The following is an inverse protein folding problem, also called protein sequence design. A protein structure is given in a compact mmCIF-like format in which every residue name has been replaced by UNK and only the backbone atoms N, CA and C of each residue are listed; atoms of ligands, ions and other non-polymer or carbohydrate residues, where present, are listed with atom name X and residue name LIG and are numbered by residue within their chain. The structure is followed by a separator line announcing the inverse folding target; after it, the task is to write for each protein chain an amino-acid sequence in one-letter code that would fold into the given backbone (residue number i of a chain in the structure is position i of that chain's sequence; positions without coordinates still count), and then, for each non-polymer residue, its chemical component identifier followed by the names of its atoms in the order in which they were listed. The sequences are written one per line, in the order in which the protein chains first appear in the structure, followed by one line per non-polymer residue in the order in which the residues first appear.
data_IF_810647341528
#
_entry.id   IF_810647341528
#
_cell.length_a   1.000
_cell.length_b   1.000
_cell.length_c   1.000
_cell.angle_alpha   90.00
_cell.angle_beta   90.00
_cell.angle_gamma   90.00
#
_symmetry.space_group_name_H-M   'P 1'
#
loop_
_entity.id
_entity.type
_entity.pdbx_description
1 polymer ?
#
# COMPACT_ATOMS: atom_id res chain seq x y z
N UNK A 1 1.92 -12.46 1.34
CA UNK A 1 3.60 -11.96 2.00
C UNK A 1 3.67 -10.68 2.66
N UNK A 2 4.14 -11.03 3.97
CA UNK A 2 4.65 -9.61 4.67
C UNK A 2 6.01 -9.54 4.07
N UNK A 3 6.51 -8.37 3.48
CA UNK A 3 7.96 -8.31 2.70
C UNK A 3 8.72 -7.60 4.26
N UNK A 4 10.01 -7.72 4.08
CA UNK A 4 11.11 -7.29 5.00
C UNK A 4 10.97 -5.79 5.67
N UNK A 5 10.79 -5.52 6.80
CA UNK A 5 10.46 -4.45 7.38
C UNK A 5 9.15 -4.12 7.68
N UNK A 6 7.98 -4.91 6.74
CA UNK A 6 6.56 -5.15 7.05
C UNK A 6 5.95 -5.80 7.81
N UNK A 7 4.65 -5.85 7.69
CA UNK A 7 3.75 -6.26 8.89
C UNK A 7 4.52 -7.04 9.39
N UNK A 8 4.09 -8.20 10.19
CA UNK A 8 5.04 -8.98 11.21
C UNK A 8 6.19 -9.96 10.87
N UNK A 9 7.12 -9.32 9.68
CA UNK A 9 8.64 -10.08 9.33
C UNK A 9 9.34 -9.36 9.63
N UNK A 10 10.31 -10.24 10.75
CA UNK A 10 11.49 -10.13 11.16
C UNK A 10 12.70 -10.40 10.96
N UNK A 11 13.43 -9.37 10.35
CA UNK A 11 14.82 -9.81 10.16
C UNK A 11 15.88 -9.38 10.39
N UNK A 12 17.38 -10.00 10.29
CA UNK A 12 18.42 -9.82 10.79
C UNK A 12 18.96 -7.72 10.27
N UNK A 13 18.98 -8.13 9.08
CA UNK A 13 19.08 -6.39 8.46
C UNK A 13 17.37 -6.09 7.90
N UNK A 14 16.27 -4.80 8.44
CA UNK A 14 15.32 -4.25 8.06
C UNK A 14 15.36 -3.57 7.28
N UNK A 15 16.69 -2.75 7.25
CA UNK A 15 16.80 -1.25 6.27
C UNK A 15 17.24 -1.87 4.72
N UNK A 16 17.86 -3.41 3.99
CA UNK A 16 18.36 -3.04 3.08
C UNK A 16 16.92 -3.84 2.08
N UNK A 17 15.62 -2.79 1.07
CA UNK A 17 14.83 -2.55 0.95
C UNK A 17 15.33 -2.68 -0.67
N UNK A 18 16.10 -3.06 -1.06
CA UNK A 18 16.75 -3.11 -2.33
C UNK A 18 16.29 -4.14 -3.26
N UNK A 19 15.89 -3.99 -4.19
CA UNK A 19 15.04 -5.48 -5.49
C UNK A 19 15.68 -6.25 -5.53
N UNK A 20 16.67 -6.27 -5.71
CA UNK A 20 17.51 -7.93 -5.34
C UNK A 20 17.24 -8.58 -3.90
N UNK A 21 17.08 -8.34 -3.19
CA UNK A 21 17.14 -8.21 -1.78
C UNK A 21 15.73 -8.68 -1.17
N UNK A 22 14.54 -7.87 -1.71
CA UNK A 22 13.37 -8.35 -1.47
C UNK A 22 12.98 -9.41 -3.11
N UNK A 23 13.47 -9.35 -3.31
CA UNK A 23 13.16 -11.02 -4.14
C UNK A 23 13.93 -11.67 -4.10
N UNK A 24 15.12 -11.93 -3.45
CA UNK A 24 15.59 -12.90 -3.41
C UNK A 24 14.72 -13.44 -1.24
N UNK A 25 13.92 -12.50 -1.08
CA UNK A 25 13.35 -13.18 0.03
C UNK A 25 12.42 -14.11 -0.44
N UNK A 26 11.43 -13.65 -1.25
CA UNK A 26 10.23 -14.23 -2.04
C UNK A 26 10.75 -15.77 -2.44
N UNK A 27 11.87 -15.56 -3.10
CA UNK A 27 12.53 -17.31 -3.39
C UNK A 27 12.62 -17.72 -2.20
N UNK A 28 13.69 -18.11 -1.01
CA UNK A 28 13.44 -17.57 0.00
C UNK A 28 12.48 -18.27 0.69
N UNK A 29 11.32 -17.36 0.64
CA UNK A 29 10.07 -17.71 1.40
C UNK A 29 9.57 -19.08 0.68
N UNK A 30 9.54 -19.40 -0.57
CA UNK A 30 8.72 -20.43 -1.71
C UNK A 30 9.63 -21.70 -0.88
N UNK A 31 11.28 -21.92 -1.09
CA UNK A 31 12.04 -22.97 -0.42
C UNK A 31 11.92 -23.22 0.45
N UNK A 32 11.81 -22.23 1.87
CA UNK A 32 11.32 -22.80 2.76
C UNK A 32 9.61 -23.47 3.25
N UNK A 33 8.96 -23.26 2.60
CA UNK A 33 7.48 -23.34 2.57
C UNK A 33 7.57 -24.94 1.93
N UNK A 34 7.98 -24.88 0.94
CA UNK A 34 8.09 -25.90 -0.67
C UNK A 34 9.29 -27.29 -0.59
N UNK A 35 10.32 -26.62 -0.23
CA UNK A 35 11.22 -27.19 -0.26
C UNK A 35 11.80 -27.06 -1.80
N UNK A 36 12.82 -27.98 -2.92
CA UNK A 36 13.29 -27.72 -4.03
C UNK A 36 12.43 -29.00 -5.04
N UNK A 37 12.34 -30.03 -4.49
CA UNK A 37 11.18 -30.77 -5.71
C UNK A 37 9.79 -31.01 -5.46
N UNK A 38 9.20 -30.23 -4.95
CA UNK A 38 7.62 -30.46 -5.22
C UNK A 38 7.11 -29.12 -5.16
N UNK A 39 7.65 -28.06 -5.55
CA UNK A 39 7.01 -26.74 -5.36
C UNK A 39 5.70 -26.70 -6.63
N UNK A 40 4.73 -26.13 -5.86
CA UNK A 40 3.32 -26.27 -6.79
C UNK A 40 3.28 -24.88 -7.61
N UNK A 41 2.46 -24.88 -8.51
CA UNK A 41 2.61 -24.01 -9.87
C UNK A 41 2.11 -22.69 -9.18
N UNK A 42 3.01 -21.67 -9.28
CA UNK A 42 3.30 -20.33 -8.18
C UNK A 42 2.17 -19.31 -9.00
N UNK A 43 1.30 -18.18 -8.80
CA UNK A 43 1.45 -16.99 -9.55
C UNK A 43 1.31 -15.79 -8.28
N UNK A 44 2.40 -15.10 -9.40
CA UNK A 44 3.22 -14.13 -7.95
C UNK A 44 2.05 -12.78 -9.08
N UNK A 45 1.05 -12.21 -7.75
CA UNK A 45 0.85 -11.11 -8.10
C UNK A 45 1.23 -10.08 -7.10
N UNK A 46 1.71 -8.78 -7.57
CA UNK A 46 2.01 -7.86 -6.77
C UNK A 46 1.60 -6.07 -7.07
N UNK A 47 1.72 -5.24 -6.21
CA UNK A 47 0.78 -3.89 -6.37
C UNK A 47 2.30 -3.31 -6.21
N UNK A 48 2.08 -1.89 -7.23
CA UNK A 48 2.61 -0.66 -6.79
C UNK A 48 4.72 -1.46 -6.51
N UNK A 49 5.56 -1.04 -5.56
CA UNK A 49 6.44 -1.95 -4.98
C UNK A 49 6.12 -3.59 -5.19
N UNK A 50 5.34 -3.89 -4.28
CA UNK A 50 5.72 -5.57 -4.52
C UNK A 50 5.71 -6.20 -5.72
N UNK A 51 4.51 -5.20 -6.98
CA UNK A 51 4.55 -5.66 -8.70
C UNK A 51 6.37 -5.24 -9.13
N UNK A 52 6.58 -4.41 -8.71
CA UNK A 52 8.16 -4.15 -8.97
C UNK A 52 8.75 -5.63 -8.36
N UNK A 53 9.15 -5.94 -6.85
CA UNK A 53 9.54 -7.47 -6.58
C UNK A 53 9.52 -8.50 -7.47
N UNK A 54 7.62 -8.65 -7.33
CA UNK A 54 7.37 -9.99 -8.56
C UNK A 54 8.47 -9.92 -9.67
N UNK A 55 8.21 -9.13 -10.84
CA UNK A 55 8.67 -8.86 -11.89
C UNK A 55 10.37 -9.18 -11.87
N UNK A 56 11.10 -8.56 -10.39
CA UNK A 56 12.20 -8.89 -10.52
C UNK A 56 12.66 -10.13 -10.03
N UNK A 57 11.94 -11.02 -9.35
CA UNK A 57 11.74 -12.42 -8.65
C UNK A 57 11.59 -12.87 -10.27
N UNK A 58 10.95 -12.76 -10.87
CA UNK A 58 11.16 -13.82 -12.21
C UNK A 58 11.67 -13.98 -12.74
N UNK A 59 12.21 -12.29 -13.22
CA UNK A 59 13.77 -12.73 -14.55
C UNK A 59 14.43 -12.85 -13.65
N UNK A 60 15.14 -13.01 -12.14
CA UNK A 60 16.03 -13.96 -11.56
C UNK A 60 15.46 -15.39 -11.39
N UNK A 61 14.78 -15.77 -11.99
CA UNK A 61 14.19 -17.40 -11.67
C UNK A 61 14.19 -17.44 -10.46
N UNK A 62 13.59 -17.03 -9.44
CA UNK A 62 13.69 -17.55 -8.05
C UNK A 62 12.64 -17.83 -7.70
N UNK A 63 12.05 -18.32 -8.72
CA UNK A 63 10.28 -18.67 -8.69
C UNK A 63 10.51 -20.05 -9.64
N UNK A 64 11.19 -21.15 -9.91
CA UNK A 64 11.08 -22.18 -10.84
C UNK A 64 9.50 -22.78 -11.28
N UNK A 65 8.82 -22.48 -10.40
CA UNK A 65 7.11 -23.12 -10.46
C UNK A 65 6.45 -21.64 -11.42
N UNK A 66 7.40 -20.80 -11.94
CA UNK A 66 6.05 -19.90 -11.79
C UNK A 66 5.20 -19.67 -12.78
N UNK A 67 3.81 -19.70 -12.74
CA UNK A 67 2.99 -19.89 -13.99
C UNK A 67 2.56 -19.28 -14.47
N UNK A 68 2.31 -17.92 -13.64
CA UNK A 68 1.86 -16.45 -14.10
C UNK A 68 2.05 -15.21 -13.57
N UNK A 69 2.43 -13.62 -14.18
CA UNK A 69 2.67 -13.06 -12.76
C UNK A 69 1.51 -11.59 -13.33
N UNK A 70 1.27 -11.31 -12.51
CA UNK A 70 0.30 -9.87 -12.51
C UNK A 70 0.87 -9.04 -11.78
N UNK A 71 0.61 -7.71 -12.23
CA UNK A 71 0.93 -6.38 -12.00
C UNK A 71 -0.20 -5.61 -12.11
N UNK A 72 -0.03 -4.82 -10.41
CA UNK A 72 -1.20 -3.98 -10.38
C UNK A 72 -1.29 -2.49 -9.80
N UNK A 73 -1.53 -1.74 -10.93
CA UNK A 73 -1.23 -0.35 -10.23
C UNK A 73 -0.10 0.49 -10.40
N UNK A 74 0.87 -0.27 -11.53
CA UNK A 74 2.45 0.32 -11.44
C UNK A 74 3.08 0.07 -12.72
N UNK A 75 3.13 1.48 -13.77
CA UNK A 75 4.21 1.19 -14.54
C UNK A 75 5.42 2.38 -14.36
N UNK A 76 6.22 2.07 -15.29
CA UNK A 76 7.81 2.52 -15.32
C UNK A 76 7.55 3.96 -15.12
N UNK A 77 7.44 4.42 -15.88
CA UNK A 77 7.19 5.81 -16.71
C UNK A 77 6.03 7.10 -15.62
N UNK A 78 5.37 6.14 -15.15
CA UNK A 78 4.19 7.21 -13.99
C UNK A 78 4.93 6.66 -12.53
N UNK A 79 5.27 5.62 -12.44
CA UNK A 79 5.95 5.73 -10.96
C UNK A 79 7.26 6.46 -10.92
N UNK A 80 8.26 6.48 -11.90
CA UNK A 80 9.14 7.68 -11.71
C UNK A 80 9.17 9.08 -11.47
N UNK A 81 7.98 9.58 -11.83
CA UNK A 81 7.26 10.60 -12.07
C UNK A 81 6.81 11.05 -10.81
N UNK A 82 6.00 9.84 -10.17
CA UNK A 82 5.11 9.96 -8.72
C UNK A 82 6.15 10.03 -8.05
N UNK A 83 7.49 9.20 -7.66
CA UNK A 83 8.50 9.28 -7.18
C UNK A 83 9.15 10.72 -6.84
N UNK A 84 9.19 12.15 -7.33
CA UNK A 84 9.28 12.90 -7.01
C UNK A 84 8.13 13.59 -5.64
N UNK A 85 6.89 13.42 -6.05
CA UNK A 85 5.97 14.05 -5.12
C UNK A 85 5.83 13.12 -3.89
N UNK A 86 6.45 11.81 -3.74
CA UNK A 86 6.12 10.77 -2.67
C UNK A 86 6.52 11.47 -1.25
N UNK A 87 8.24 11.93 -1.15
CA UNK A 87 8.44 12.39 0.06
C UNK A 87 7.21 13.23 0.30
N UNK A 88 6.81 13.99 -0.18
CA UNK A 88 5.92 15.53 0.55
C UNK A 88 4.83 14.50 0.88
N UNK A 89 4.58 13.66 0.01
CA UNK A 89 3.37 12.88 1.07
C UNK A 89 3.28 11.98 2.24
N UNK A 90 4.47 12.00 1.58
CA UNK A 90 5.04 10.98 3.81
C UNK A 90 5.11 11.46 4.27
N UNK A 91 6.06 12.69 3.98
CA UNK A 91 5.90 13.66 5.27
C UNK A 91 4.60 14.47 5.61
N UNK A 92 4.07 14.60 4.71
CA UNK A 92 2.26 15.27 5.34
C UNK A 92 0.96 14.54 6.00
N UNK A 93 2.11 13.12 6.34
CA UNK A 93 0.94 11.94 6.67
C UNK A 93 0.91 12.42 8.46
N UNK A 94 0.14 12.22 9.21
CA UNK A 94 0.39 12.09 11.04
C UNK A 94 1.44 11.07 11.35
N UNK A 95 2.20 11.47 12.01
CA UNK A 95 3.73 10.65 12.69
C UNK A 95 2.98 9.78 13.84
N UNK A 96 1.72 9.80 14.66
CA UNK A 96 1.36 8.79 15.58
C UNK A 96 0.24 9.53 15.24
N UNK A 97 -0.95 7.99 16.01
CA UNK A 97 -2.49 7.92 15.67
C UNK A 97 -2.56 7.53 17.48
N UNK A 98 -3.95 8.27 18.04
CA UNK A 98 -4.10 7.94 19.20
C UNK A 98 -4.64 6.38 20.05
N UNK A 99 -5.41 6.06 18.77
CA UNK A 99 -5.45 4.44 18.56
C UNK A 99 -5.89 3.98 17.27
N UNK A 100 -5.93 2.83 16.86
CA UNK A 100 -6.20 1.99 15.93
C UNK A 100 -7.14 2.58 14.91
N UNK A 101 -8.48 2.65 15.80
CA UNK A 101 -10.02 3.38 15.70
C UNK A 101 -9.69 4.41 14.58
N UNK A 102 -8.53 5.29 14.87
CA UNK A 102 -8.69 6.62 14.76
C UNK A 102 -7.68 6.87 13.23
N UNK A 103 -6.80 5.89 13.45
CA UNK A 103 -6.04 5.80 12.13
C UNK A 103 -7.08 4.84 10.99
N UNK A 104 -7.73 4.25 11.04
CA UNK A 104 -8.54 3.61 10.20
C UNK A 104 -9.45 4.79 9.69
N UNK A 105 -9.91 5.49 10.97
CA UNK A 105 -10.99 6.57 10.57
C UNK A 105 -10.08 7.36 9.49
N UNK A 106 -8.93 8.31 9.62
CA UNK A 106 -7.94 8.64 8.93
C UNK A 106 -7.70 8.54 7.96
N UNK A 107 -7.63 6.98 7.41
CA UNK A 107 -7.65 6.23 6.33
C UNK A 107 -8.44 5.84 5.24
N UNK A 108 -9.47 6.49 6.02
CA UNK A 108 -11.12 6.32 5.01
C UNK A 108 -11.27 7.91 4.57
N UNK A 109 -11.12 8.63 5.98
CA UNK A 109 -11.25 10.25 5.19
C UNK A 109 -10.29 10.73 3.95
N UNK A 110 -8.89 10.62 4.27
CA UNK A 110 -7.93 10.93 3.29
C UNK A 110 -7.90 10.16 1.88
N UNK A 111 -8.98 9.09 1.76
CA UNK A 111 -8.86 8.87 0.78
C UNK A 111 -7.88 7.67 0.24
N UNK A 112 -6.70 7.40 1.54
CA UNK A 112 -5.80 6.41 0.96
C UNK A 112 -6.44 5.04 0.61
N UNK A 113 -7.74 4.39 1.72
CA UNK A 113 -8.01 3.52 1.46
C UNK A 113 -9.57 3.84 1.37
N UNK A 114 -10.55 3.10 0.42
CA UNK A 114 -11.68 4.05 -0.44
C UNK A 114 -12.71 3.08 0.68
N UNK A 115 -12.28 1.62 0.77
CA UNK A 115 -12.87 0.49 1.30
C UNK A 115 -12.71 0.39 3.02
N UNK A 116 -13.97 0.64 3.69
CA UNK A 116 -13.64 0.65 5.16
C UNK A 116 -13.75 -0.39 5.50
N UNK A 117 -14.15 -1.68 4.65
CA UNK A 117 -14.15 -3.04 5.79
C UNK A 117 -12.41 -3.52 5.48
N UNK A 118 -11.78 -2.85 3.95
CA UNK A 118 -10.24 -3.05 3.67
C UNK A 118 -9.59 -3.02 4.76
N UNK A 119 -10.01 -1.11 4.94
CA UNK A 119 -9.37 -0.14 6.09
C UNK A 119 -9.15 -1.03 7.27
N UNK A 120 -10.29 -1.48 7.81
CA UNK A 120 -10.44 -2.19 9.42
C UNK A 120 -9.33 -3.11 9.74
N UNK A 121 -9.70 -3.60 8.35
CA UNK A 121 -8.59 -5.37 8.40
C UNK A 121 -6.78 -4.64 8.09
N UNK A 122 -6.75 -4.20 7.33
CA UNK A 122 -5.08 -3.83 6.26
C UNK A 122 -4.83 -2.50 7.15
N UNK A 123 -5.18 -1.77 7.97
CA UNK A 123 -4.41 -0.85 8.47
C UNK A 123 -3.22 -1.49 10.05
N UNK A 124 -4.35 -2.26 10.47
CA UNK A 124 -3.28 -2.91 11.75
C UNK A 124 -2.02 -3.28 11.13
N UNK A 125 -1.73 -3.69 9.75
CA UNK A 125 -0.47 -4.05 9.47
C UNK A 125 0.56 -2.79 8.88
N UNK A 126 -0.27 -1.95 8.57
CA UNK A 126 0.48 -0.73 8.08
C UNK A 126 1.46 0.66 9.82
N UNK A 127 0.94 -0.46 11.00
CA UNK A 127 0.98 0.35 12.31
C UNK A 127 1.57 -0.48 13.23
N UNK A 128 2.19 0.23 14.42
CA UNK A 128 3.08 -0.50 15.46
C UNK A 128 2.77 0.18 16.77
N UNK A 129 2.47 -0.25 17.72
CA UNK A 129 2.59 0.63 19.29
C UNK A 129 3.85 0.91 19.27
N UNK A 130 3.96 2.36 19.60
CA UNK A 130 5.19 3.30 20.04
C UNK A 130 6.31 2.30 21.41
N UNK A 131 7.00 1.22 21.12
CA UNK A 131 7.84 1.22 22.95
C UNK A 131 7.89 2.30 23.03
N UNK A 132 7.79 1.95 24.53
CA UNK A 132 8.30 3.12 26.10
C UNK A 132 9.07 3.51 25.39
N UNK A 133 10.17 3.15 25.15
CA UNK A 133 11.66 3.84 24.92
C UNK A 133 12.05 4.63 23.86
N UNK A 134 10.62 5.44 23.03
CA UNK A 134 10.67 6.60 22.18
C UNK A 134 10.36 7.45 22.37
N UNK A 135 10.28 7.48 23.79
CA UNK A 135 9.24 8.81 24.69
C UNK A 135 10.19 10.12 25.24
N UNK A 136 11.92 9.69 25.41
CA UNK A 136 12.74 10.40 25.46
C UNK A 136 13.63 11.33 24.74
N UNK A 137 13.04 11.59 23.53
CA UNK A 137 13.66 12.76 22.78
C UNK A 137 12.47 13.69 21.84
N UNK A 138 12.52 14.72 22.65
CA UNK A 138 11.94 15.67 21.97
C UNK A 138 10.40 15.89 22.50
N UNK A 139 10.26 16.99 23.23
CA UNK A 139 9.18 17.82 23.13
C UNK A 139 10.10 18.92 24.30
N UNK A 140 10.90 19.93 24.51
CA UNK A 140 10.77 21.25 24.59
C UNK A 140 10.48 22.32 23.81
N UNK A 141 9.32 22.58 23.71
CA UNK A 141 8.56 23.78 22.82
C UNK A 141 8.81 24.97 24.02
N UNK A 142 9.77 25.70 23.31
CA UNK A 142 9.66 27.54 24.01
C UNK A 142 8.36 27.74 23.38
N UNK A 143 7.53 28.60 24.60
CA UNK A 143 6.44 29.13 24.46
C UNK A 143 7.19 30.18 24.24
N UNK A 144 6.31 30.95 22.57
CA UNK A 144 6.74 31.92 22.10
C UNK A 144 5.36 32.82 21.24
N UNK A 145 5.53 33.89 22.12
CA UNK A 145 3.93 34.72 21.97
C UNK A 145 4.65 35.75 20.84
N UNK A 146 3.26 35.76 19.73
CA UNK A 146 3.68 36.63 18.82
C UNK A 146 2.08 36.81 18.34
N UNK A 147 1.48 38.05 18.48
CA UNK A 147 0.38 38.91 17.69
C UNK A 147 0.65 38.65 16.39
N UNK A 148 -0.36 39.51 16.17
CA UNK A 148 -1.18 40.71 14.75
C UNK A 148 -1.70 39.51 14.09
N UNK A 149 -3.11 39.34 13.98
CA UNK A 149 -4.10 40.48 13.47
C UNK A 149 -4.29 40.25 12.03
N UNK A 150 -5.63 39.56 11.53
CA UNK A 150 -6.56 39.95 10.73
C UNK A 150 -8.13 40.05 11.03
N UNK A 151 -8.49 41.05 11.25
CA UNK A 151 -10.07 41.00 11.67
C UNK A 151 -11.30 40.56 10.63
N UNK A 152 -12.27 40.26 10.91
CA UNK A 152 -13.68 40.90 9.70
C UNK A 152 -14.87 40.53 10.94
N UNK A 153 -15.70 41.88 10.93
CA UNK A 153 -16.88 42.50 12.08
C UNK A 153 -17.51 41.59 12.17
N UNK A 154 -18.41 40.95 13.63
CA UNK A 154 -19.35 41.75 14.20
C UNK A 154 -20.85 41.54 14.09
N UNK A 155 -21.34 40.74 14.76
CA UNK A 155 -22.97 41.28 15.39
C UNK A 155 -22.93 40.95 17.04
N UNK A 156 -23.49 41.98 17.95
CA UNK A 156 -23.53 41.97 19.26
C UNK A 156 -24.71 41.28 19.48
N UNK A 157 -24.69 40.30 20.49
CA UNK A 157 -25.70 40.25 21.36
C UNK A 157 -25.76 40.37 22.71
N UNK A 158 -26.53 40.79 23.47
CA UNK A 158 -25.93 40.85 24.89
C UNK A 158 -26.29 40.34 26.01
N UNK A 159 -25.42 40.26 27.13
CA UNK A 159 -25.21 39.81 28.28
C UNK A 159 -25.92 40.58 29.57
N UNK A 160 -26.31 40.32 30.64
CA UNK A 160 -25.15 40.09 31.74
C UNK A 160 -26.35 38.70 32.99
N UNK A 161 -25.24 37.80 33.83
CA UNK A 161 -25.14 37.96 35.14
C UNK A 161 -26.25 36.54 35.54
N UNK A 162 -25.79 35.86 35.88
CA UNK A 162 -25.78 36.08 37.31
C UNK A 162 -24.46 34.52 37.39
N UNK A 163 -24.15 34.52 39.24
CA UNK A 163 -23.29 33.69 39.49
C UNK A 163 -24.30 32.47 40.37
N UNK A 164 -23.98 31.33 40.06
CA UNK A 164 -24.17 30.57 41.01
C UNK A 164 -23.42 29.17 41.02
N UNK A 165 -22.57 28.85 42.29
CA UNK A 165 -21.97 27.66 41.69
C UNK A 165 -22.80 26.63 42.15
N UNK A 166 -22.49 25.09 41.45
CA UNK A 166 -22.68 24.13 42.32
C UNK A 166 -21.40 22.97 42.08
N UNK A 167 -20.56 22.60 42.79
CA UNK A 167 -19.83 21.23 43.20
C UNK A 167 -20.48 20.33 42.75
N UNK A 168 -20.53 19.35 41.58
CA UNK A 168 -21.14 18.23 42.07
C UNK A 168 -20.00 17.28 41.10
N UNK A 169 -19.68 16.40 41.77
CA UNK A 169 -18.91 15.22 41.06
C UNK A 169 -19.14 14.75 39.95
N UNK A 170 -18.09 14.38 38.87
CA UNK A 170 -18.59 13.84 37.83
C UNK A 170 -17.14 12.50 37.10
N UNK A 171 -17.16 11.95 37.70
CA UNK A 171 -16.06 10.68 36.42
C UNK A 171 -14.54 11.10 36.35
N UNK A 172 -13.67 9.91 36.95
CA UNK A 172 -12.67 10.17 36.93
C UNK A 172 -12.91 8.68 35.67
N UNK A 173 -12.90 9.06 34.22
CA UNK A 173 -12.26 8.17 33.24
C UNK A 173 -11.13 7.68 33.35
N UNK A 174 -10.60 6.72 34.13
CA UNK A 174 -9.51 6.37 34.18
C UNK A 174 -8.71 6.30 32.71
N UNK A 175 -8.57 7.28 32.48
CA UNK A 175 -7.37 7.34 31.42
C UNK A 175 -6.61 6.23 30.72
N UNK A 176 -6.62 5.39 30.72
CA UNK A 176 -6.29 3.78 30.26
C UNK A 176 -4.85 4.97 29.35
N UNK A 177 -3.80 4.83 29.48
CA UNK A 177 -2.50 5.83 29.06
C UNK A 177 -2.28 4.68 28.09
N UNK A 178 -3.06 4.27 26.63
CA UNK A 178 -3.03 4.26 25.37
C UNK A 178 -2.06 4.49 25.04
N UNK A 179 -0.93 3.52 24.86
CA UNK A 179 0.39 3.75 23.88
C UNK A 179 -0.13 3.82 22.19
N UNK A 180 -0.02 5.31 22.20
CA UNK A 180 0.37 5.84 20.41
C UNK A 180 0.84 5.10 19.42
N UNK A 181 0.42 4.62 18.47
CA UNK A 181 0.49 4.03 16.97
C UNK A 181 1.42 4.57 16.34
N UNK A 182 2.07 4.12 15.55
CA UNK A 182 2.90 4.82 14.56
C UNK A 182 3.10 3.97 13.30
N UNK A 183 3.52 4.45 12.39
CA UNK A 183 3.87 3.95 11.17
C UNK A 183 4.57 3.14 11.10
N UNK A 184 4.16 1.29 10.72
CA UNK A 184 5.26 0.35 10.98
C UNK A 184 6.81 0.35 10.25
N UNK A 185 6.84 1.38 8.87
CA UNK A 185 7.90 1.73 8.40
C UNK A 185 7.87 2.77 7.78
N UNK A 186 8.90 3.36 8.37
CA UNK A 186 9.10 4.54 7.60
C UNK A 186 9.70 4.85 6.01
N UNK A 187 8.55 4.88 5.40
CA UNK A 187 9.30 4.61 3.89
C UNK A 187 9.60 5.63 3.53
N UNK A 188 10.04 6.77 4.08
CA UNK A 188 10.78 8.04 3.00
C UNK A 188 12.60 7.61 3.47
N UNK A 189 13.16 6.77 4.16
CA UNK A 189 14.36 5.88 4.35
C UNK A 189 14.22 5.14 2.89
N UNK A 190 13.01 4.44 2.39
CA UNK A 190 13.57 3.73 1.79
C UNK A 190 13.79 4.15 -0.26
N UNK A 191 14.08 5.80 -0.02
CA UNK A 191 14.30 6.59 -0.80
C UNK A 191 15.06 6.24 -1.87
N UNK A 192 15.98 5.98 -1.07
CA UNK A 192 17.31 5.22 -2.14
C UNK A 192 17.18 4.05 -3.09
N UNK A 193 16.23 3.13 -2.60
CA UNK A 193 16.03 2.01 -3.63
C UNK A 193 14.73 2.51 -4.67
N UNK A 194 14.07 3.25 -4.40
CA UNK A 194 12.49 3.06 -4.79
C UNK A 194 13.36 3.34 -6.93
N UNK A 195 14.13 4.11 -7.31
CA UNK A 195 14.90 3.84 -8.93
C UNK A 195 14.48 3.07 -9.02
N UNK A 196 15.92 1.37 -7.75
CA UNK A 196 16.12 0.70 -8.56
C UNK A 196 14.61 -0.66 -8.31
N UNK A 197 13.83 -0.08 -8.16
CA UNK A 197 12.86 -1.02 -8.21
C UNK A 197 11.85 -0.83 -9.21
N UNK A 198 11.93 0.75 -9.69
CA UNK A 198 10.78 0.82 -11.01
C UNK A 198 11.68 1.11 -12.49
N UNK A 199 13.07 1.61 -12.33
CA UNK A 199 13.92 1.77 -13.60
C UNK A 199 14.39 0.43 -14.55
N UNK A 200 13.45 -0.01 -15.34
CA UNK A 200 13.82 -0.50 -16.84
C UNK A 200 12.40 -1.59 -16.41
N UNK A 201 11.89 -1.71 -15.60
CA UNK A 201 10.90 -2.43 -14.98
C UNK A 201 9.37 -2.80 -16.05
N UNK A 202 9.47 -2.06 -17.23
CA UNK A 202 8.40 -2.12 -17.86
C UNK A 202 9.10 -2.97 -19.41
N UNK A 203 10.54 -3.38 -19.49
CA UNK A 203 11.11 -4.14 -20.87
C UNK A 203 11.36 -5.47 -19.63
N UNK A 204 11.65 -5.37 -18.24
CA UNK A 204 12.02 -6.35 -17.52
C UNK A 204 10.33 -7.56 -17.65
N UNK A 205 9.18 -7.00 -16.98
CA UNK A 205 8.13 -7.76 -17.17
C UNK A 205 7.65 -7.93 -18.44
N UNK A 206 8.06 -7.17 -19.66
CA UNK A 206 7.88 -8.35 -21.13
C UNK A 206 8.74 -8.96 -21.46
N UNK A 207 9.85 -8.97 -20.67
CA UNK A 207 10.77 -10.18 -20.72
C UNK A 207 10.69 -11.55 -20.39
N UNK A 208 9.43 -11.63 -19.24
CA UNK A 208 9.09 -12.97 -17.87
C UNK A 208 8.37 -13.86 -19.21
N UNK A 209 9.11 -14.96 -18.99
CA UNK A 209 8.64 -15.84 -20.01
C UNK A 209 7.17 -16.94 -20.15
N UNK A 210 6.75 -15.98 -19.14
CA UNK A 210 5.00 -16.42 -18.72
C UNK A 210 3.96 -15.77 -18.98
N UNK A 211 2.30 -16.13 -18.82
CA UNK A 211 1.22 -15.28 -18.78
C UNK A 211 1.03 -14.48 -17.99
N UNK A 212 1.07 -13.36 -18.47
CA UNK A 212 1.55 -12.18 -17.89
C UNK A 212 -0.34 -11.16 -17.90
N UNK A 213 -0.24 -10.63 -16.79
CA UNK A 213 -1.66 -9.16 -16.54
C UNK A 213 -0.76 -8.04 -15.99
N UNK A 214 -1.42 -7.10 -16.60
CA UNK A 214 -1.28 -5.54 -15.74
C UNK A 214 -2.66 -4.97 -15.54
N UNK A 215 -3.16 -5.31 -14.48
CA UNK A 215 -4.46 -3.96 -13.64
C UNK A 215 -4.15 -2.84 -13.58
N UNK A 216 -4.04 -1.72 -14.05
CA UNK A 216 -4.37 -0.45 -14.07
C UNK A 216 -5.87 0.20 -13.49
N UNK A 217 -5.64 1.44 -12.96
CA UNK A 217 -6.77 2.25 -12.42
C UNK A 217 -7.54 3.37 -13.45
N UNK A 218 -6.13 3.60 -14.44
CA UNK A 218 -6.32 4.51 -15.45
C UNK A 218 -5.31 4.64 -16.93
N UNK A 219 -5.76 4.03 -17.57
CA UNK A 219 -5.45 4.23 -18.99
C UNK A 219 -4.40 5.57 -19.32
N UNK A 220 -4.12 6.35 -18.77
CA UNK A 220 -2.81 7.46 -18.76
C UNK A 220 -1.96 7.08 -18.15
N UNK A 221 -1.57 5.31 -18.08
CA UNK A 221 -0.24 5.32 -16.77
C UNK A 221 0.55 4.31 -18.03
N UNK A 222 0.04 4.25 -19.32
CA UNK A 222 1.39 3.53 -19.82
C UNK A 222 2.37 4.38 -20.32
N UNK A 223 3.56 3.69 -20.15
CA UNK A 223 4.65 4.22 -20.71
C UNK A 223 4.96 3.67 -22.40
N UNK A 224 5.82 4.22 -23.01
CA UNK A 224 6.09 3.57 -24.60
C UNK A 224 6.27 1.95 -24.63
N UNK A 225 6.81 1.39 -24.01
CA UNK A 225 7.02 0.01 -24.41
C UNK A 225 6.13 -0.84 -23.62
N UNK A 226 5.08 -0.26 -22.75
CA UNK A 226 4.06 -1.48 -22.46
C UNK A 226 3.13 -1.10 -23.59
N UNK A 227 3.06 0.22 -24.26
CA UNK A 227 1.73 0.19 -24.88
C UNK A 227 2.32 -0.82 -26.01
N UNK A 228 3.54 -0.40 -26.38
CA UNK A 228 4.16 -1.28 -27.90
C UNK A 228 3.82 -2.43 -27.60
N UNK A 229 4.25 -3.25 -26.51
CA UNK A 229 3.93 -4.97 -26.04
C UNK A 229 2.54 -5.02 -25.57
N UNK A 230 1.27 -4.46 -25.47
CA UNK A 230 0.51 -4.84 -25.03
C UNK A 230 -0.57 -4.81 -26.35
N UNK A 231 0.03 -3.66 -27.54
CA UNK A 231 -0.33 -3.67 -29.16
C UNK A 231 0.18 -4.85 -30.09
N UNK A 232 1.12 -5.68 -29.24
CA UNK A 232 1.78 -7.17 -29.71
C UNK A 232 1.30 -8.63 -29.27
N UNK A 233 0.19 -7.78 -28.42
CA UNK A 233 -0.10 -9.36 -27.56
C UNK A 233 0.41 -9.62 -26.23
N UNK A 234 1.46 -9.06 -26.04
CA UNK A 234 2.54 -9.86 -24.98
C UNK A 234 2.22 -9.92 -23.59
N UNK A 235 1.03 -9.05 -23.11
CA UNK A 235 -0.13 -9.27 -21.99
C UNK A 235 -1.25 -9.14 -21.92
N UNK A 236 -2.22 -9.58 -21.00
CA UNK A 236 -3.67 -8.76 -20.69
C UNK A 236 -3.47 -7.62 -19.94
N UNK A 237 -4.02 -6.51 -20.52
CA UNK A 237 -4.66 -5.70 -19.88
C UNK A 237 -5.81 -5.31 -19.28
N UNK A 238 -6.12 -5.09 -18.20
CA UNK A 238 -7.39 -4.24 -17.57
C UNK A 238 -7.15 -3.01 -16.86
N UNK A 239 -8.32 -2.71 -17.14
CA UNK A 239 -8.60 -1.05 -16.67
C UNK A 239 -9.81 -0.89 -15.69
N UNK A 240 -9.16 -0.77 -14.35
CA UNK A 240 -10.28 -0.51 -13.21
C UNK A 240 -11.05 0.63 -12.43
N UNK A 241 -11.64 1.30 -13.40
CA UNK A 241 -11.71 2.96 -13.09
C UNK A 241 -12.01 2.68 -11.32
N UNK A 242 -12.32 4.37 -10.94
CA UNK A 242 -12.49 4.35 -9.82
C UNK A 242 -12.42 3.84 -8.70
N UNK A 243 -11.14 3.75 -8.83
CA UNK A 243 -10.18 3.33 -7.55
C UNK A 243 -8.98 4.26 -6.91
N UNK A 244 -8.49 4.51 -5.93
CA UNK A 244 -7.56 5.08 -5.53
C UNK A 244 -6.47 4.31 -5.60
N UNK A 245 -5.14 4.32 -5.03
CA UNK A 245 -4.01 3.80 -5.42
C UNK A 245 -4.59 2.40 -5.15
N UNK A 246 -5.19 2.10 -4.10
CA UNK A 246 -4.96 0.45 -3.29
C UNK A 246 -6.25 0.10 -4.08
N UNK A 247 -6.44 -0.42 -5.44
CA UNK A 247 -7.32 -0.91 -6.62
C UNK A 247 -8.04 -2.24 -5.84
N UNK A 248 -7.08 -3.18 -5.47
CA UNK A 248 -7.31 -4.17 -4.56
C UNK A 248 -8.03 -4.41 -3.05
N UNK A 249 -7.64 -2.77 -2.27
CA UNK A 249 -8.35 -2.86 -1.22
C UNK A 249 -10.09 -2.16 -1.82
N UNK A 250 -9.78 -1.15 -2.59
CA UNK A 250 -10.73 -0.62 -2.58
C UNK A 250 -12.35 -1.22 -3.27
N UNK A 251 -11.66 -2.31 -4.84
CA UNK A 251 -12.36 -3.11 -5.58
C UNK A 251 -12.19 -4.24 -5.68
N UNK A 252 -12.08 -5.44 -4.00
CA UNK A 252 -11.51 -6.35 -4.22
C UNK A 252 -12.30 -7.70 -4.74
N UNK A 253 -13.81 -7.58 -4.98
CA UNK A 253 -14.51 -8.74 -5.51
C UNK A 253 -14.23 -8.52 -6.76
N UNK A 254 -13.98 -6.58 -7.84
CA UNK A 254 -13.99 -6.99 -9.08
C UNK A 254 -12.28 -7.32 -9.53
N UNK A 255 -11.05 -6.99 -8.49
CA UNK A 255 -9.63 -7.61 -8.79
C UNK A 255 -10.02 -9.02 -8.90
N UNK A 256 -10.62 -9.55 -8.16
CA UNK A 256 -10.79 -11.49 -7.48
C UNK A 256 -11.03 -11.60 -8.83
N UNK A 257 -12.29 -11.09 -9.80
CA UNK A 257 -13.04 -11.65 -11.10
C UNK A 257 -11.86 -11.73 -11.93
N UNK A 258 -11.29 -10.18 -11.61
CA UNK A 258 -10.69 -9.86 -13.10
C UNK A 258 -9.19 -11.18 -13.13
N UNK A 259 -8.64 -11.51 -12.29
CA UNK A 259 -7.74 -12.35 -11.92
C UNK A 259 -8.08 -13.83 -11.64
N UNK A 260 -9.53 -13.98 -11.62
CA UNK A 260 -10.46 -15.60 -11.59
C UNK A 260 -9.79 -15.81 -13.25
N UNK A 261 -10.83 -15.00 -14.16
CA UNK A 261 -10.39 -14.32 -15.21
C UNK A 261 -9.34 -14.90 -16.33
N UNK A 262 -8.30 -14.32 -15.10
CA UNK A 262 -6.71 -14.79 -15.85
C UNK A 262 -6.47 -15.80 -15.94
N UNK A 263 -6.90 -16.51 -14.70
CA UNK A 263 -6.57 -18.17 -14.40
C UNK A 263 -7.02 -18.97 -15.21
N UNK A 264 -8.25 -19.01 -15.40
CA UNK A 264 -9.20 -19.82 -16.24
C UNK A 264 -8.26 -19.80 -17.47
N UNK A 265 -8.54 -18.17 -18.07
CA UNK A 265 -8.31 -18.32 -19.63
C UNK A 265 -6.68 -18.84 -19.96
N UNK A 266 -5.69 -19.04 -19.16
CA UNK A 266 -4.80 -19.65 -19.16
C UNK A 266 -4.49 -20.75 -18.78
N UNK A 267 -5.55 -21.53 -18.43
CA UNK A 267 -5.86 -22.87 -17.94
C UNK A 267 -4.97 -23.03 -16.26
N UNK A 268 -4.65 -22.20 -15.80
CA UNK A 268 -3.72 -22.05 -14.38
C UNK A 268 -4.92 -22.65 -13.78
N UNK A 269 -5.98 -22.17 -13.71
CA UNK A 269 -7.14 -22.84 -12.67
C UNK A 269 -8.33 -23.03 -13.25
N UNK A 270 -9.34 -24.08 -12.50
CA UNK A 270 -10.55 -24.59 -12.85
C UNK A 270 -11.81 -23.13 -12.50
N UNK A 271 -12.43 -23.14 -12.97
CA UNK A 271 -13.63 -21.92 -12.75
C UNK A 271 -14.43 -22.76 -11.70
N UNK A 272 -14.99 -22.22 -10.68
CA UNK A 272 -15.70 -22.38 -9.61
C UNK A 272 -17.03 -22.75 -10.37
N UNK A 273 -18.37 -23.73 -10.23
CA UNK A 273 -19.63 -23.63 -10.90
C UNK A 273 -20.17 -22.35 -10.94
N UNK A 274 -20.10 -21.37 -9.80
CA UNK A 274 -20.68 -20.22 -9.80
C UNK A 274 -20.32 -18.79 -10.85
N UNK A 275 -18.90 -19.51 -11.30
CA UNK A 275 -17.74 -18.56 -11.70
C UNK A 275 -18.42 -18.13 -12.91
N UNK A 276 -19.24 -17.16 -13.62
CA UNK A 276 -19.40 -16.10 -14.55
C UNK A 276 -18.08 -15.53 -15.03
N UNK A 277 -17.65 -15.79 -16.00
CA UNK A 277 -16.53 -14.58 -16.65
C UNK A 277 -17.09 -13.37 -17.78
N UNK A 278 -16.61 -12.11 -16.48
CA UNK A 278 -16.81 -10.88 -16.95
C UNK A 278 -16.83 -10.98 -18.84
N UNK A 279 -18.03 -10.64 -18.77
CA UNK A 279 -17.69 -10.00 -20.76
C UNK A 279 -16.62 -9.20 -20.87
N UNK A 280 -15.80 -8.92 -21.61
CA UNK A 280 -14.57 -8.47 -21.94
C UNK A 280 -15.44 -6.65 -22.09
N UNK A 281 -15.07 -5.75 -21.60
CA UNK A 281 -15.61 -4.68 -21.69
C UNK A 281 -15.36 -3.86 -23.24
N UNK A 282 -15.84 -3.95 -24.21
CA UNK A 282 -15.06 -3.20 -25.30
C UNK A 282 -15.19 -1.82 -25.33
#
# INVERSE_FOLDING_TARGET
MDFRGHGNTVTPNEHDLSASTLARDVGNVITALYGDENVPPIIMVGHSMGGAIAIHAAVQFLVPSLAGLIVIDVVEGTAMEALQGMQSFLRGRPKQFRSLEYAIEWAVKSGQIRNLESARVSMVGQLKRCSQECQTVSDQVPSCSASEAIAEEDEELENPKDASSPTQQQEEVSASTSVPYTWRVDLSKSETYWKGWFEGMSNLFLSCAVPKMLLIAGVDRLDKDLIVGQMQGKFWMQVLPQCGHCVHEDQPQKVADILASFLVRNKLAEAADEFVRPSPAC
#
